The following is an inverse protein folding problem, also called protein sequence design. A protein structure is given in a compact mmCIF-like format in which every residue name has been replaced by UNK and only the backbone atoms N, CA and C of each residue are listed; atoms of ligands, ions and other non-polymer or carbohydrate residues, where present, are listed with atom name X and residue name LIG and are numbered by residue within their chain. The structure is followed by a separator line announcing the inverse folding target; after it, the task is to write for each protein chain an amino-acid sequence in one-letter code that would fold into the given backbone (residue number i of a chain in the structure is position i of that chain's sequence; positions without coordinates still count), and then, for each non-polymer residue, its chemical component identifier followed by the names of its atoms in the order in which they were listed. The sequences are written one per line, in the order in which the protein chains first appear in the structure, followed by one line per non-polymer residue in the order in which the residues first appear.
data_IF_371430320756
#
_entry.id   IF_371430320756
#
_cell.length_a   1.000
_cell.length_b   1.000
_cell.length_c   1.000
_cell.angle_alpha   90.00
_cell.angle_beta   90.00
_cell.angle_gamma   90.00
#
_symmetry.space_group_name_H-M   'P 1'
#
loop_
_entity.id
_entity.type
_entity.pdbx_description
1 polymer ?
#
# COMPACT_ATOMS: atom_id res chain seq x y z
N UNK A 1 -33.92 -57.51 52.38
CA UNK A 1 -34.65 -58.48 51.11
C UNK A 1 -34.44 -58.11 49.80
N UNK A 2 -33.80 -59.03 49.30
CA UNK A 2 -32.89 -59.71 47.77
C UNK A 2 -34.39 -59.05 47.13
N UNK A 3 -34.49 -58.73 45.80
CA UNK A 3 -34.23 -58.38 44.16
C UNK A 3 -33.12 -58.18 43.53
N UNK A 4 -32.54 -59.03 42.50
CA UNK A 4 -32.14 -58.75 41.49
C UNK A 4 -32.82 -58.87 40.37
N UNK A 5 -32.82 -57.44 38.88
CA UNK A 5 -32.70 -58.31 38.03
C UNK A 5 -31.87 -57.03 37.44
N UNK A 6 -31.01 -57.91 36.09
CA UNK A 6 -30.26 -57.29 35.47
C UNK A 6 -31.25 -57.21 34.00
N UNK A 7 -31.36 -55.90 33.16
CA UNK A 7 -31.75 -56.04 32.23
C UNK A 7 -30.81 -55.25 30.65
N UNK A 8 -30.28 -56.09 29.92
CA UNK A 8 -29.27 -55.79 29.02
C UNK A 8 -29.10 -54.63 28.22
N UNK A 9 -28.12 -54.53 27.69
CA UNK A 9 -27.29 -53.81 27.04
C UNK A 9 -27.86 -53.12 25.59
N UNK A 10 -28.35 -52.61 25.01
CA UNK A 10 -28.31 -52.13 23.42
C UNK A 10 -27.22 -51.28 23.33
N UNK A 11 -26.18 -51.49 22.79
CA UNK A 11 -25.27 -49.69 22.24
C UNK A 11 -25.53 -49.73 21.04
N UNK A 12 -26.38 -49.19 20.60
CA UNK A 12 -26.41 -48.01 19.16
C UNK A 12 -25.21 -47.18 18.92
N UNK A 13 -23.77 -47.80 18.30
CA UNK A 13 -22.86 -46.69 18.40
C UNK A 13 -23.39 -45.36 16.72
N UNK A 14 -23.92 -44.08 17.19
CA UNK A 14 -24.45 -43.08 16.21
C UNK A 14 -22.57 -42.60 16.25
N UNK A 15 -21.89 -42.96 14.89
CA UNK A 15 -21.08 -42.34 14.51
C UNK A 15 -20.92 -41.36 13.92
N UNK A 16 -20.88 -39.84 14.79
CA UNK A 16 -21.52 -38.30 13.94
C UNK A 16 -19.89 -38.07 13.05
N UNK A 17 -19.94 -38.83 12.01
CA UNK A 17 -19.25 -37.96 10.92
C UNK A 17 -19.14 -36.02 11.38
N UNK A 18 -18.15 -35.82 12.09
CA UNK A 18 -17.83 -34.17 11.85
C UNK A 18 -16.91 -34.08 11.27
N UNK A 19 -17.37 -33.37 9.74
CA UNK A 19 -16.67 -33.25 8.39
C UNK A 19 -16.33 -31.71 8.84
N UNK A 20 -15.30 -31.58 9.38
CA UNK A 20 -14.32 -30.44 9.39
C UNK A 20 -13.99 -29.60 7.75
N UNK A 21 -14.89 -29.08 7.83
CA UNK A 21 -14.81 -28.28 6.80
C UNK A 21 -13.64 -27.25 6.51
N UNK A 22 -12.07 -27.89 6.12
CA UNK A 22 -11.28 -27.04 5.48
C UNK A 22 -11.46 -25.84 5.39
N UNK A 23 -11.21 -24.63 5.86
CA UNK A 23 -11.10 -23.51 5.63
C UNK A 23 -9.79 -22.83 4.38
N UNK A 24 -9.85 -23.44 3.26
CA UNK A 24 -8.99 -23.26 2.92
C UNK A 24 -8.68 -21.86 2.82
N UNK A 25 -7.56 -20.97 3.82
CA UNK A 25 -7.56 -19.89 3.94
C UNK A 25 -6.47 -19.67 2.57
N UNK A 26 -6.78 -18.77 1.41
CA UNK A 26 -6.49 -17.95 0.11
C UNK A 26 -4.99 -17.57 1.23
N UNK A 27 -4.32 -18.77 1.15
CA UNK A 27 -2.60 -17.83 1.47
C UNK A 27 -2.26 -17.10 0.60
N UNK A 28 -1.56 -15.69 0.36
CA UNK A 28 -1.91 -14.52 -0.67
C UNK A 28 -0.38 -15.14 -1.26
N UNK A 29 -0.17 -16.11 -2.34
CA UNK A 29 0.83 -16.74 -3.13
C UNK A 29 2.21 -15.47 -3.38
N UNK A 30 2.97 -15.63 -2.29
CA UNK A 30 4.36 -14.87 -2.22
C UNK A 30 4.89 -14.84 -3.29
N UNK A 31 5.13 -13.53 -3.94
CA UNK A 31 5.26 -13.79 -5.37
C UNK A 31 6.90 -13.86 -5.43
N UNK A 32 7.50 -14.99 -5.84
CA UNK A 32 8.49 -15.56 -5.82
C UNK A 32 10.04 -14.24 -6.38
N UNK A 33 9.39 -13.74 -7.74
CA UNK A 33 10.01 -12.74 -8.53
C UNK A 33 10.22 -11.65 -8.67
N UNK A 34 10.85 -10.81 -7.84
CA UNK A 34 10.66 -9.40 -8.36
C UNK A 34 10.93 -8.80 -9.24
N UNK A 35 9.82 -8.42 -10.33
CA UNK A 35 10.05 -7.55 -11.50
C UNK A 35 10.58 -6.73 -11.60
N UNK A 36 11.57 -6.75 -13.35
CA UNK A 36 12.37 -5.35 -13.48
C UNK A 36 11.78 -4.77 -14.07
N UNK A 37 11.75 -3.61 -14.23
CA UNK A 37 11.13 -2.70 -14.94
C UNK A 37 12.66 -1.03 -15.36
N UNK A 38 11.74 -0.21 -16.24
CA UNK A 38 13.01 0.66 -16.08
C UNK A 38 13.49 1.85 -15.12
N UNK A 39 14.35 2.83 -15.60
CA UNK A 39 14.70 3.74 -14.07
C UNK A 39 13.91 4.78 -15.15
N UNK A 40 13.67 6.08 -14.22
CA UNK A 40 13.50 6.71 -14.30
C UNK A 40 14.70 7.91 -14.98
N UNK A 41 14.30 8.45 -15.74
CA UNK A 41 15.37 10.00 -16.09
C UNK A 41 15.30 10.76 -15.21
N UNK A 42 16.43 11.27 -14.69
CA UNK A 42 16.51 12.68 -13.97
C UNK A 42 16.89 14.00 -15.03
N UNK A 43 16.22 15.11 -15.30
CA UNK A 43 16.87 16.28 -16.00
C UNK A 43 17.25 17.02 -15.35
N UNK A 44 17.30 17.38 -13.81
CA UNK A 44 17.72 18.89 -13.08
C UNK A 44 16.76 18.88 -11.98
N UNK A 45 16.76 19.90 -11.53
CA UNK A 45 16.09 20.49 -10.20
C UNK A 45 14.38 21.02 -10.36
N UNK A 46 13.26 20.20 -9.68
CA UNK A 46 12.17 20.97 -9.93
C UNK A 46 11.37 21.33 -8.66
N UNK A 47 10.87 22.45 -8.72
CA UNK A 47 10.33 22.85 -7.40
C UNK A 47 9.43 21.71 -6.83
N UNK A 48 9.21 21.30 -5.56
CA UNK A 48 7.98 21.06 -4.69
C UNK A 48 6.63 21.64 -5.34
N UNK A 49 5.88 20.58 -5.21
CA UNK A 49 4.08 21.15 -4.79
C UNK A 49 3.90 21.91 -3.96
N UNK A 50 3.21 23.25 -4.48
CA UNK A 50 3.00 24.28 -3.39
C UNK A 50 2.12 23.39 -2.30
N UNK A 51 0.93 22.44 -2.07
CA UNK A 51 0.75 21.72 -1.32
C UNK A 51 1.19 20.65 -0.51
N UNK A 52 2.48 20.59 -0.90
CA UNK A 52 3.39 19.61 -0.39
C UNK A 52 4.46 20.86 0.42
N UNK A 53 4.55 21.80 0.03
CA UNK A 53 5.59 22.81 1.08
C UNK A 53 4.04 23.26 1.88
N UNK A 54 3.25 23.76 2.12
CA UNK A 54 2.18 23.64 3.12
C UNK A 54 2.03 22.58 3.94
N UNK A 55 2.46 21.44 3.27
CA UNK A 55 2.11 20.12 4.09
C UNK A 55 3.10 20.11 5.61
N UNK A 56 4.50 20.12 4.62
CA UNK A 56 5.48 20.30 5.25
C UNK A 56 5.95 21.22 6.60
N UNK A 57 5.14 22.28 6.08
CA UNK A 57 5.10 23.46 6.97
C UNK A 57 4.49 23.49 8.41
N UNK A 58 3.32 22.38 8.31
CA UNK A 58 2.44 21.93 9.11
C UNK A 58 2.91 20.98 10.00
N UNK A 59 3.99 19.87 9.28
CA UNK A 59 4.12 18.35 9.43
C UNK A 59 5.83 18.55 9.13
N UNK A 60 6.37 18.97 10.01
CA UNK A 60 8.33 19.47 9.50
C UNK A 60 8.40 18.14 10.17
N UNK A 61 8.21 17.24 10.60
CA UNK A 61 8.68 15.63 10.86
C UNK A 61 8.85 14.90 10.05
N UNK A 62 7.93 15.06 9.50
CA UNK A 62 7.50 14.41 8.06
C UNK A 62 8.45 14.45 6.75
N UNK A 63 8.69 15.60 6.57
CA UNK A 63 9.61 16.05 5.11
C UNK A 63 11.10 16.12 5.67
N UNK A 64 11.63 15.52 6.75
CA UNK A 64 12.72 15.53 6.69
C UNK A 64 13.77 14.61 5.57
N UNK A 65 14.30 15.34 4.52
CA UNK A 65 14.94 14.07 4.12
C UNK A 65 16.07 13.57 4.46
N UNK A 66 16.83 12.63 4.58
CA UNK A 66 18.22 12.21 4.83
C UNK A 66 19.25 12.87 4.38
N UNK A 67 20.14 13.09 4.81
CA UNK A 67 21.58 13.69 4.63
C UNK A 67 21.97 13.27 2.80
N UNK A 68 21.45 12.13 2.79
CA UNK A 68 21.78 11.27 1.56
C UNK A 68 21.99 11.71 0.34
N UNK A 69 22.74 10.47 -0.74
CA UNK A 69 22.60 10.41 -2.25
C UNK A 69 21.42 9.86 -2.62
N UNK A 70 20.67 10.24 -3.36
CA UNK A 70 19.93 9.17 -4.34
C UNK A 70 20.29 8.18 -3.71
N UNK A 71 19.08 7.25 -3.29
CA UNK A 71 19.25 5.99 -2.55
C UNK A 71 18.54 4.85 -3.44
N UNK A 72 19.35 3.54 -4.20
CA UNK A 72 18.32 2.33 -4.48
C UNK A 72 18.43 2.03 -3.64
N UNK A 73 16.70 1.03 -3.63
CA UNK A 73 16.45 0.23 -2.36
C UNK A 73 16.84 -0.94 -3.18
N UNK A 74 17.72 -1.52 -2.32
CA UNK A 74 17.93 -2.85 -2.94
C UNK A 74 16.50 -4.37 -2.32
N UNK A 75 16.21 -4.31 -3.82
CA UNK A 75 14.59 -5.54 -4.03
C UNK A 75 14.84 -6.69 -3.23
N UNK A 76 13.86 -7.31 -2.72
CA UNK A 76 13.56 -8.49 -2.36
C UNK A 76 12.08 -8.89 -2.65
N UNK A 77 12.06 -10.23 -2.87
CA UNK A 77 10.36 -10.56 -2.71
C UNK A 77 9.76 -10.06 -1.63
N UNK A 78 10.48 -10.39 -0.38
CA UNK A 78 9.55 -9.63 1.06
C UNK A 78 9.35 -8.12 0.28
N UNK A 79 10.20 -6.87 0.13
CA UNK A 79 9.76 -5.77 0.17
C UNK A 79 9.03 -5.50 -0.93
N UNK A 80 9.36 -6.53 -2.47
CA UNK A 80 8.15 -6.67 -3.17
C UNK A 80 6.60 -6.51 -2.44
N UNK A 81 6.70 -7.50 -1.62
CA UNK A 81 5.38 -7.77 -1.23
C UNK A 81 4.84 -6.94 -0.43
N UNK A 82 5.52 -6.38 0.62
CA UNK A 82 5.34 -5.21 1.39
C UNK A 82 4.75 -3.77 0.46
N UNK A 83 5.14 -3.57 -0.02
CA UNK A 83 5.09 -2.70 -1.48
C UNK A 83 3.72 -2.81 -1.98
N UNK A 84 3.42 -4.35 -2.29
CA UNK A 84 2.21 -4.15 -3.02
C UNK A 84 0.69 -4.25 -1.68
N UNK A 85 1.15 -4.94 -0.75
CA UNK A 85 0.06 -5.25 0.72
C UNK A 85 -0.19 -3.24 0.83
N UNK A 86 0.73 -2.90 1.03
CA UNK A 86 0.51 -1.28 1.06
C UNK A 86 -0.30 -0.54 0.13
N UNK A 87 0.24 -0.95 -0.97
CA UNK A 87 -0.77 -0.08 -2.49
C UNK A 87 -1.95 -0.26 -1.80
N UNK A 88 -2.08 -1.61 -2.16
CA UNK A 88 -3.89 -2.38 -1.58
C UNK A 88 -4.62 -1.89 -0.48
N UNK A 89 -4.11 -2.32 0.30
CA UNK A 89 -4.30 -1.66 1.76
C UNK A 89 -5.19 -0.59 1.48
N UNK A 90 -4.06 0.37 1.35
CA UNK A 90 -4.49 1.92 1.06
C UNK A 90 -5.57 2.32 0.11
N UNK A 91 -5.07 1.82 -0.90
CA UNK A 91 -6.38 2.11 -2.10
C UNK A 91 -7.67 1.61 -1.27
N UNK A 92 -7.83 0.37 -0.85
CA UNK A 92 -8.77 -0.34 -0.29
C UNK A 92 -9.71 0.43 0.84
N UNK A 93 -8.80 1.34 1.58
CA UNK A 93 -9.08 1.93 2.97
C UNK A 93 -9.87 2.88 2.77
N UNK A 94 -9.16 4.22 2.12
CA UNK A 94 -9.67 5.34 1.96
C UNK A 94 -10.56 5.62 0.84
N UNK A 95 -11.51 6.30 0.95
CA UNK A 95 -12.55 6.79 -0.07
C UNK A 95 -12.07 7.84 -1.06
N UNK A 96 -12.28 7.82 -2.74
CA UNK A 96 -11.70 9.00 -3.27
C UNK A 96 -12.63 9.78 -3.17
N UNK A 97 -12.02 11.00 -2.49
CA UNK A 97 -12.71 12.35 -2.43
C UNK A 97 -11.71 13.33 -2.69
N UNK A 98 -12.48 14.55 -3.53
CA UNK A 98 -11.59 15.52 -3.85
C UNK A 98 -11.32 16.26 -2.52
N UNK A 99 -9.87 17.38 -1.98
CA UNK A 99 -10.33 18.44 -1.42
C UNK A 99 -10.81 19.03 -0.99
N UNK A 100 -11.50 20.01 -2.46
CA UNK A 100 -12.25 21.05 -2.84
C UNK A 100 -13.81 20.49 -1.80
N UNK A 101 -14.24 19.12 -2.04
CA UNK A 101 -15.52 18.33 -1.33
C UNK A 101 -14.90 18.33 0.68
N UNK A 102 -13.82 18.14 0.66
CA UNK A 102 -13.38 17.74 1.89
C UNK A 102 -13.02 18.86 2.97
N UNK A 103 -12.29 19.50 2.56
CA UNK A 103 -11.96 20.43 3.24
C UNK A 103 -12.22 22.02 2.67
N UNK A 104 -13.04 22.22 1.47
CA UNK A 104 -13.37 23.20 1.11
C UNK A 104 -12.33 24.66 0.33
N UNK A 105 -10.55 23.56 0.13
CA UNK A 105 -10.00 24.13 -0.64
C UNK A 105 -9.70 23.39 -1.51
N UNK A 106 -8.69 24.01 -2.74
CA UNK A 106 -8.59 23.33 -4.31
C UNK A 106 -6.99 22.22 -3.74
N UNK A 107 -6.52 22.22 -2.84
CA UNK A 107 -5.04 21.83 -2.79
C UNK A 107 -5.08 21.86 -1.21
N UNK A 108 -4.79 20.48 -0.55
CA UNK A 108 -4.85 20.23 0.65
C UNK A 108 -4.47 19.00 1.30
N UNK A 109 -3.40 18.94 1.08
CA UNK A 109 -2.18 17.56 1.21
C UNK A 109 -2.10 17.27 2.45
N UNK A 110 -3.03 16.19 2.88
CA UNK A 110 -3.32 15.68 4.49
C UNK A 110 -3.10 14.22 4.64
N UNK A 111 -2.68 13.65 5.90
CA UNK A 111 -2.84 12.17 5.98
C UNK A 111 -4.53 11.99 6.00
N UNK A 112 -5.01 10.95 4.95
CA UNK A 112 -6.65 10.92 5.14
C UNK A 112 -6.76 10.08 6.52
N UNK A 113 -8.28 10.21 6.80
CA UNK A 113 -8.77 9.25 7.71
C UNK A 113 -9.52 7.59 7.13
N UNK A 114 -10.47 8.38 6.28
CA UNK A 114 -11.21 7.33 5.27
C UNK A 114 -11.40 8.11 4.32
N UNK A 115 -11.22 8.87 3.96
CA UNK A 115 -11.40 9.44 2.62
C UNK A 115 -10.06 10.61 2.20
N UNK A 116 -9.55 10.89 0.69
CA UNK A 116 -8.80 11.79 0.39
C UNK A 116 -8.42 11.60 -1.20
N UNK A 117 -7.48 12.84 -1.94
CA UNK A 117 -7.25 12.39 -3.33
C UNK A 117 -5.83 12.27 -3.60
N UNK A 118 -5.07 11.96 -4.62
CA UNK A 118 -4.58 11.44 -4.87
C UNK A 118 -3.21 11.56 -4.00
N UNK A 119 -2.87 12.71 -3.45
CA UNK A 119 -1.66 12.81 -2.97
C UNK A 119 -2.01 12.83 -1.17
N UNK A 120 -3.37 12.68 -1.11
CA UNK A 120 -3.48 12.02 0.52
C UNK A 120 -2.99 10.59 0.78
N UNK A 121 -3.36 9.52 -0.41
CA UNK A 121 -2.94 8.17 -1.02
C UNK A 121 -1.45 7.92 -0.66
N UNK A 122 -0.44 9.05 -1.58
CA UNK A 122 0.63 8.54 -1.42
C UNK A 122 1.02 8.83 -0.25
N UNK A 123 1.30 10.37 0.41
CA UNK A 123 1.48 10.46 1.87
C UNK A 123 1.22 9.37 2.51
N UNK A 124 -0.06 8.60 2.90
CA UNK A 124 -0.14 7.50 3.82
C UNK A 124 0.47 6.46 3.37
N UNK A 125 0.71 6.29 2.07
CA UNK A 125 1.46 4.78 1.53
C UNK A 125 2.92 4.77 1.66
N UNK A 126 3.30 6.30 1.98
CA UNK A 126 5.00 6.85 1.83
C UNK A 126 5.31 6.67 3.42
N UNK A 127 4.07 6.92 4.53
CA UNK A 127 4.83 6.98 6.20
C UNK A 127 4.44 5.39 6.32
N UNK A 128 3.42 4.47 5.59
CA UNK A 128 3.21 3.17 5.75
C UNK A 128 4.63 2.25 5.00
N UNK A 129 5.43 2.63 4.31
CA UNK A 129 6.47 2.00 4.02
C UNK A 129 7.60 2.60 4.74
N UNK A 130 7.60 3.78 4.96
CA UNK A 130 8.31 4.40 5.95
C UNK A 130 8.31 3.66 7.56
N UNK A 131 7.72 3.05 7.84
CA UNK A 131 6.84 2.50 9.27
C UNK A 131 7.57 1.37 9.12
N UNK A 132 7.97 0.43 7.85
CA UNK A 132 8.33 -1.00 7.39
C UNK A 132 9.61 -0.67 7.21
N UNK A 133 10.19 0.32 7.36
CA UNK A 133 11.85 0.12 7.61
C UNK A 133 12.30 0.59 5.87
N UNK A 134 11.70 1.36 5.19
CA UNK A 134 12.19 1.77 4.04
C UNK A 134 12.54 2.85 3.61
N UNK A 135 14.03 3.75 3.23
CA UNK A 135 14.40 4.73 3.24
C UNK A 135 13.79 5.80 2.43
N UNK A 136 13.49 6.94 3.33
CA UNK A 136 12.62 8.20 2.74
C UNK A 136 13.07 8.00 1.41
N UNK A 137 14.46 8.20 1.22
CA UNK A 137 14.65 8.82 -0.02
C UNK A 137 14.67 7.94 -1.07
N UNK A 138 14.37 6.69 -1.06
CA UNK A 138 13.70 5.75 -1.93
C UNK A 138 12.32 5.74 -2.25
N UNK A 139 11.33 6.65 -1.57
CA UNK A 139 10.16 7.10 -1.81
C UNK A 139 10.06 8.45 -2.27
N UNK A 140 9.95 8.44 -3.35
CA UNK A 140 9.66 9.80 -4.29
C UNK A 140 8.14 10.39 -4.30
N UNK A 141 7.64 11.35 -3.93
CA UNK A 141 6.23 11.99 -4.75
C UNK A 141 6.97 12.64 -5.58
N UNK A 142 5.82 11.96 -6.59
CA UNK A 142 6.02 12.28 -8.30
C UNK A 142 4.78 13.25 -8.67
N UNK A 143 4.67 14.16 -9.35
CA UNK A 143 3.59 14.48 -9.69
C UNK A 143 3.68 14.47 -11.33
N UNK A 144 2.54 14.07 -12.01
CA UNK A 144 2.35 13.52 -13.39
C UNK A 144 1.51 14.36 -14.26
N UNK A 145 1.28 14.31 -15.06
CA UNK A 145 0.02 14.58 -15.99
C UNK A 145 -0.70 13.10 -16.36
N UNK A 146 -2.34 13.53 -16.24
CA UNK A 146 -2.65 12.35 -16.26
C UNK A 146 -3.51 12.06 -17.85
N UNK A 147 -3.89 10.98 -18.29
CA UNK A 147 -4.51 11.11 -19.79
C UNK A 147 -5.88 12.36 -19.99
N UNK A 148 -5.92 13.14 -19.26
CA UNK A 148 -6.55 13.96 -19.42
C UNK A 148 -5.72 15.52 -19.34
N UNK A 149 -4.59 15.35 -19.50
CA UNK A 149 -3.60 16.53 -19.10
C UNK A 149 -3.92 17.32 -17.63
N UNK A 150 -4.14 16.43 -16.52
CA UNK A 150 -4.48 16.87 -15.62
C UNK A 150 -3.60 16.33 -14.38
N UNK A 151 -3.29 17.67 -12.87
CA UNK A 151 -2.23 17.28 -12.60
C UNK A 151 -2.75 15.64 -11.58
N UNK A 152 -1.66 14.77 -11.51
CA UNK A 152 -2.27 13.48 -10.77
C UNK A 152 -0.61 12.95 -9.41
N UNK A 153 -0.59 13.24 -8.25
CA UNK A 153 0.49 12.56 -7.95
C UNK A 153 0.48 11.20 -7.28
N UNK A 154 1.36 10.54 -7.58
CA UNK A 154 1.70 9.15 -6.99
C UNK A 154 3.12 9.09 -6.08
N UNK A 155 3.26 7.89 -5.83
CA UNK A 155 4.37 7.47 -4.84
C UNK A 155 5.14 6.56 -5.96
N UNK A 156 6.74 6.98 -6.30
CA UNK A 156 7.76 6.04 -6.50
C UNK A 156 8.91 5.76 -5.55
N UNK A 157 8.22 4.38 -5.95
CA UNK A 157 9.79 3.67 -5.16
C UNK A 157 11.04 3.70 -6.09
N UNK A 158 12.08 4.00 -5.74
CA UNK A 158 13.13 4.00 -6.32
C UNK A 158 14.13 2.77 -6.36
N UNK A 159 14.18 1.70 -6.88
CA UNK A 159 14.95 0.42 -6.59
C UNK A 159 16.32 -0.17 -7.19
N UNK A 160 17.17 -1.08 -6.99
CA UNK A 160 17.98 -1.87 -7.97
C UNK A 160 17.18 -2.40 -8.92
N UNK A 161 16.29 -2.76 -8.89
CA UNK A 161 15.08 -3.50 -10.03
C UNK A 161 14.37 -2.80 -11.07
N UNK A 162 14.95 -0.91 -11.07
CA UNK A 162 13.76 -0.17 -11.54
C UNK A 162 12.63 0.92 -10.84
N UNK A 163 12.34 1.17 -11.07
CA UNK A 163 11.56 2.46 -10.48
C UNK A 163 9.86 2.04 -10.71
N UNK A 164 9.53 2.19 -9.44
CA UNK A 164 8.05 1.23 -9.75
C UNK A 164 6.90 2.06 -8.91
N UNK A 165 5.68 2.17 -9.38
CA UNK A 165 4.40 3.47 -9.27
C UNK A 165 3.48 3.05 -8.29
N UNK A 166 3.15 3.29 -6.96
CA UNK A 166 2.08 3.31 -6.59
C UNK A 166 0.91 4.44 -6.50
N UNK A 167 -0.20 3.67 -7.48
CA UNK A 167 -1.38 4.80 -7.69
C UNK A 167 -2.26 4.95 -7.05
N UNK A 168 -3.14 5.14 -6.57
CA UNK A 168 -4.25 5.44 -5.85
C UNK A 168 -5.12 4.73 -6.97
N UNK A 169 -5.41 4.69 -8.36
CA UNK A 169 -6.30 4.27 -9.12
C UNK A 169 -6.18 3.42 -9.68
N UNK A 170 -5.48 2.35 -9.24
CA UNK A 170 -5.11 1.30 -9.15
C UNK A 170 -4.17 0.63 -8.32
N UNK A 171 -4.64 -1.22 -8.17
CA UNK A 171 -3.94 -1.95 -7.35
C UNK A 171 -2.67 -2.53 -7.58
N UNK A 172 -2.20 -2.90 -9.29
CA UNK A 172 -1.65 -3.07 -9.94
C UNK A 172 -0.33 -2.18 -9.89
N UNK A 173 0.81 -2.51 -9.32
CA UNK A 173 2.66 -1.46 -9.35
C UNK A 173 2.68 -1.57 -10.55
N UNK A 174 3.11 -0.56 -11.23
CA UNK A 174 3.49 -0.61 -12.95
C UNK A 174 4.34 0.33 -12.69
N UNK A 175 5.13 0.00 -14.09
CA UNK A 175 6.50 1.08 -14.36
C UNK A 175 6.03 2.44 -14.57
N UNK A 176 6.93 3.32 -15.09
CA UNK A 176 7.13 4.46 -15.66
C UNK A 176 6.20 5.03 -16.67
N UNK A 177 6.40 3.61 -17.71
CA UNK A 177 5.79 4.01 -19.16
C UNK A 177 4.20 3.94 -18.84
N UNK A 178 3.95 3.42 -17.87
CA UNK A 178 2.22 3.09 -17.30
C UNK A 178 1.62 4.46 -17.16
N UNK A 179 2.64 5.30 -16.88
CA UNK A 179 1.79 6.24 -15.91
C UNK A 179 1.40 7.43 -17.22
N UNK A 180 1.97 7.72 -18.08
CA UNK A 180 1.91 8.44 -19.13
C UNK A 180 0.72 8.33 -20.38
#
# INVERSE_FOLDING_TARGET
MKIKSAVGAALLGFLLGTSMAGATGTTGEVQSKVPKTDYASTYGKALPPVGFVNFCARNPQECKTGKGKSLRLAMSPERWNLIYQVNTYVNGKIAPVSDQDLYGEPEYWAFPTDAGDCEDYLLLKKRYLEGLGFPPEALLITVVLDEKKEGHAILTVVTDTGDFILDNRRNDITDRKSVV
#
